data_IF_374306211290
#
_entry.id   IF_374306211290
#
_cell.length_a   1.000
_cell.length_b   1.000
_cell.length_c   1.000
_cell.angle_alpha   90.00
_cell.angle_beta   90.00
_cell.angle_gamma   90.00
#
_symmetry.space_group_name_H-M   'P 1'
#
loop_
_entity.id
_entity.type
_entity.pdbx_description
1 polymer ?
#
# COMPACT_ATOMS: atom_id res chain seq x y z
N UNK A 1 -6.11 0.19 1.94
CA UNK A 1 -6.09 0.71 0.86
C UNK A 1 -4.90 1.05 1.01
N UNK A 2 -4.84 1.11 -0.40
CA UNK A 2 -3.32 1.80 -1.12
C UNK A 2 -3.56 2.31 -2.49
N UNK A 3 -2.52 2.91 -2.93
CA UNK A 3 -2.48 2.70 -4.43
C UNK A 3 -0.53 3.28 -4.85
N UNK A 4 -0.63 2.97 -5.75
CA UNK A 4 1.09 2.61 -6.59
C UNK A 4 0.88 4.00 -7.02
N UNK A 5 2.52 4.71 -6.72
CA UNK A 5 2.74 6.12 -7.93
C UNK A 5 4.04 5.47 -8.06
N UNK A 6 4.46 6.40 -9.32
CA UNK A 6 5.70 6.25 -9.68
C UNK A 6 7.01 6.57 -8.81
N UNK A 7 7.91 6.25 -8.43
CA UNK A 7 8.86 7.51 -7.27
C UNK A 7 8.81 8.57 -7.20
N UNK A 8 9.41 8.89 -8.56
CA UNK A 8 9.26 10.47 -8.49
C UNK A 8 8.17 11.00 -8.38
N UNK A 9 6.93 10.38 -8.34
CA UNK A 9 5.90 10.87 -7.70
C UNK A 9 5.21 11.04 -6.44
N UNK A 10 6.23 10.83 -5.96
CA UNK A 10 6.56 10.88 -3.85
C UNK A 10 7.41 11.51 -3.42
N UNK A 11 7.44 11.75 -2.34
CA UNK A 11 8.62 12.21 -1.53
C UNK A 11 8.17 12.91 -0.33
N UNK A 12 9.02 12.72 0.28
CA UNK A 12 9.11 13.43 2.12
C UNK A 12 9.28 15.09 2.01
N UNK A 13 8.66 15.77 1.99
CA UNK A 13 8.95 16.84 2.68
C UNK A 13 9.92 17.99 3.52
N UNK A 14 9.51 17.07 4.88
CA UNK A 14 9.80 17.27 5.80
C UNK A 14 9.61 16.09 6.68
N UNK A 15 10.62 16.00 7.62
CA UNK A 15 10.99 14.63 8.77
C UNK A 15 11.37 14.13 7.86
N UNK A 16 11.62 12.65 8.54
CA UNK A 16 12.26 11.71 8.17
C UNK A 16 10.96 10.02 8.96
N UNK A 17 10.69 9.20 7.74
CA UNK A 17 10.47 7.98 8.52
C UNK A 17 10.69 7.02 9.03
N UNK A 18 10.56 6.63 9.60
CA UNK A 18 10.99 5.02 10.19
C UNK A 18 10.31 4.46 9.50
N UNK A 19 11.37 3.02 9.58
CA UNK A 19 11.14 1.80 8.59
C UNK A 19 11.36 0.86 9.38
N UNK A 20 10.42 -0.37 8.68
CA UNK A 20 10.89 -1.74 9.53
C UNK A 20 10.25 -3.02 8.06
N UNK A 21 11.26 -3.72 8.03
CA UNK A 21 11.39 -4.98 7.24
C UNK A 21 11.56 -5.92 8.11
N UNK A 22 11.16 -7.02 7.78
CA UNK A 22 11.10 -8.67 8.35
C UNK A 22 12.62 -8.99 8.39
N UNK A 23 12.93 -9.56 9.30
CA UNK A 23 14.71 -10.23 9.27
C UNK A 23 14.45 -11.64 8.16
N UNK A 24 13.35 -11.93 8.73
CA UNK A 24 13.03 -13.79 8.43
C UNK A 24 13.21 -13.98 6.73
N UNK A 25 12.69 -12.99 5.82
CA UNK A 25 12.47 -12.79 4.73
C UNK A 25 14.36 -12.79 3.73
N UNK A 26 13.74 -13.35 2.71
CA UNK A 26 15.35 -12.47 1.92
C UNK A 26 14.72 -11.42 1.05
N UNK A 27 13.51 -11.09 0.72
CA UNK A 27 13.32 -9.78 -0.17
C UNK A 27 12.15 -9.28 0.45
N UNK A 28 11.75 -8.85 1.90
CA UNK A 28 11.15 -8.54 2.19
C UNK A 28 10.36 -6.92 2.11
N UNK A 29 8.98 -6.67 2.44
CA UNK A 29 9.01 -5.12 1.65
C UNK A 29 9.60 -4.15 3.09
N UNK A 30 9.82 -2.85 3.03
CA UNK A 30 9.75 -2.15 3.62
C UNK A 30 8.89 -1.26 4.08
N UNK A 31 8.61 -0.93 5.11
CA UNK A 31 7.23 -0.52 5.36
C UNK A 31 7.80 0.86 6.28
N UNK A 32 7.43 1.48 5.53
CA UNK A 32 7.88 3.44 6.36
C UNK A 32 6.61 4.39 7.10
N UNK A 33 6.66 4.44 7.87
CA UNK A 33 5.72 5.07 8.88
C UNK A 33 6.06 6.31 9.73
N UNK A 34 5.33 6.73 10.59
CA UNK A 34 5.48 7.69 11.38
C UNK A 34 5.85 7.55 12.89
N UNK A 35 7.24 8.18 12.84
CA UNK A 35 7.92 7.71 13.96
C UNK A 35 7.25 7.89 15.43
N UNK A 36 6.21 9.28 15.33
CA UNK A 36 5.98 9.89 16.80
C UNK A 36 4.55 9.01 17.23
N UNK A 37 3.82 8.93 15.76
CA UNK A 37 2.30 8.25 15.96
C UNK A 37 1.95 6.56 15.32
N UNK A 38 3.09 6.40 14.46
CA UNK A 38 2.85 5.12 14.13
C UNK A 38 2.21 4.20 12.91
N UNK A 39 1.78 5.86 12.17
CA UNK A 39 1.05 5.74 11.40
C UNK A 39 1.75 5.27 9.65
N UNK A 40 1.05 4.32 9.43
CA UNK A 40 1.80 3.33 8.51
C UNK A 40 1.85 4.70 6.67
N UNK A 41 2.55 5.03 6.84
CA UNK A 41 2.40 5.95 5.33
C UNK A 41 2.91 5.17 4.05
N UNK A 42 3.82 4.18 3.58
CA UNK A 42 4.07 3.95 2.49
C UNK A 42 4.70 2.55 2.39
N UNK A 43 5.12 1.74 1.61
CA UNK A 43 5.93 0.24 1.28
C UNK A 43 6.72 0.41 0.34
N UNK A 44 7.67 0.17 0.27
CA UNK A 44 8.16 -0.18 -0.79
C UNK A 44 8.75 -1.86 -0.72
N UNK A 45 8.53 -2.02 -2.44
CA UNK A 45 8.73 -3.67 -2.30
C UNK A 45 9.47 -3.82 -3.39
N UNK A 46 10.79 -5.06 -2.73
CA UNK A 46 11.69 -5.82 -3.97
C UNK A 46 11.09 -5.44 -5.57
N UNK A 47 12.02 -5.00 -6.40
CA UNK A 47 11.60 -5.18 -7.91
C UNK A 47 10.45 -4.88 -8.27
N UNK A 48 10.08 -3.99 -7.30
CA UNK A 48 8.70 -3.20 -7.92
C UNK A 48 9.12 -1.47 -8.01
N UNK A 49 8.68 -1.44 -9.44
CA UNK A 49 9.10 0.22 -9.70
C UNK A 49 8.18 0.97 -9.23
N UNK A 50 7.55 1.53 -7.79
CA UNK A 50 6.43 1.87 -7.53
C UNK A 50 6.76 2.26 -6.03
N UNK A 51 5.67 3.12 -6.00
CA UNK A 51 5.65 3.55 -4.07
C UNK A 51 4.62 3.22 -3.59
N UNK A 52 3.98 2.41 -2.73
CA UNK A 52 2.65 1.73 -2.61
C UNK A 52 2.36 2.96 -1.28
N UNK A 53 1.23 3.26 -1.83
CA UNK A 53 1.04 4.59 -0.82
C UNK A 53 -0.20 4.34 0.14
N UNK A 54 -0.41 4.59 1.78
CA UNK A 54 -1.89 4.36 1.94
C UNK A 54 -2.75 5.69 1.70
N UNK A 55 -3.94 5.14 1.14
CA UNK A 55 -4.56 5.95 0.75
C UNK A 55 -5.59 6.89 1.88
N UNK A 56 -5.67 6.50 3.27
CA UNK A 56 -5.82 7.09 4.24
C UNK A 56 -4.97 8.21 5.07
N UNK A 57 -3.81 8.56 4.31
CA UNK A 57 -2.99 9.24 4.34
C UNK A 57 -3.04 10.43 3.60
N UNK A 58 -4.03 10.70 2.65
CA UNK A 58 -4.25 11.42 2.12
C UNK A 58 -4.61 12.67 2.36
N UNK A 59 -4.48 14.07 2.50
CA UNK A 59 -5.04 15.00 2.52
C UNK A 59 -6.56 15.29 1.91
N UNK A 60 -6.80 14.85 1.19
CA UNK A 60 -7.42 14.91 0.06
C UNK A 60 -7.73 13.44 -0.21
N UNK A 61 -9.01 12.93 0.07
CA UNK A 61 -9.01 11.33 -0.35
C UNK A 61 -9.49 10.52 -1.77
N UNK A 62 -10.54 11.73 -1.73
CA UNK A 62 -11.30 11.77 -3.13
C UNK A 62 -10.21 11.83 -4.16
N UNK A 63 -8.90 11.79 -4.23
CA UNK A 63 -7.83 12.13 -5.11
C UNK A 63 -7.63 10.66 -5.57
N UNK A 64 -7.69 10.03 -4.86
CA UNK A 64 -7.70 8.35 -5.19
C UNK A 64 -8.85 7.91 -6.14
N UNK A 65 -9.98 8.25 -5.99
CA UNK A 65 -10.98 8.19 -7.15
C UNK A 65 -12.09 7.10 -6.54
N UNK A 66 -11.31 5.61 -7.34
CA UNK A 66 -11.88 3.98 -6.63
C UNK A 66 -10.57 2.94 -6.91
N UNK A 67 -11.19 2.08 -5.95
CA UNK A 67 -10.49 1.27 -6.48
C UNK A 67 -10.40 0.20 -7.51
N UNK A 68 -9.17 -0.04 -8.20
CA UNK A 68 -9.44 -0.87 -9.50
C UNK A 68 -9.77 -2.29 -9.65
N UNK A 69 -8.77 -2.83 -8.01
CA UNK A 69 -8.91 -4.36 -8.05
C UNK A 69 -8.60 -4.63 -6.77
N UNK A 70 -9.34 -5.98 -5.79
CA UNK A 70 -9.07 -6.62 -4.95
C UNK A 70 -7.93 -7.65 -4.63
N UNK A 71 -7.56 -7.55 -3.97
CA UNK A 71 -6.09 -8.42 -3.78
C UNK A 71 -6.34 -9.15 -2.72
N UNK A 72 -5.56 -10.35 -2.47
CA UNK A 72 -5.78 -11.12 -0.86
C UNK A 72 -6.90 -11.13 -0.35
N UNK A 73 -7.88 -11.51 -1.42
CA UNK A 73 -9.28 -12.00 -1.22
C UNK A 73 -9.38 -13.49 -0.15
N UNK A 74 -8.29 -14.70 -0.56
CA UNK A 74 -8.32 -15.13 0.18
C UNK A 74 -8.15 -15.35 2.02
N UNK A 75 -8.22 -14.48 2.17
CA UNK A 75 -8.01 -13.90 3.67
C UNK A 75 -9.15 -13.29 3.87
N UNK A 76 -10.40 -12.79 3.02
CA UNK A 76 -11.72 -12.23 3.05
C UNK A 76 -12.47 -12.88 3.92
N UNK A 77 -13.28 -11.81 4.98
CA UNK A 77 -14.09 -12.65 6.09
C UNK A 77 -15.88 -11.83 5.23
N UNK A 78 -17.06 -12.79 5.62
CA UNK A 78 -18.15 -13.13 5.38
C UNK A 78 -18.69 -10.98 5.42
N UNK A 79 -18.11 -10.32 6.04
CA UNK A 79 -18.17 -8.97 6.45
C UNK A 79 -17.80 -8.12 5.56
N UNK A 80 -16.51 -8.47 4.60
CA UNK A 80 -15.84 -7.88 3.82
C UNK A 80 -16.48 -7.74 2.20
N UNK A 81 -16.84 -6.32 2.29
CA UNK A 81 -18.09 -6.32 0.93
C UNK A 81 -16.76 -5.59 -0.25
N UNK A 82 -17.06 -6.31 -1.29
CA UNK A 82 -16.07 -5.55 -2.38
C UNK A 82 -16.91 -5.55 -3.52
N UNK A 83 -16.80 -4.58 -3.88
CA UNK A 83 -17.27 -3.50 -5.16
C UNK A 83 -17.59 -4.66 -6.03
N UNK A 84 -18.65 -4.46 -6.83
CA UNK A 84 -18.96 -5.29 -7.86
C UNK A 84 -18.37 -4.88 -9.44
N UNK A 85 -17.55 -5.79 -10.20
CA UNK A 85 -17.01 -5.56 -10.87
C UNK A 85 -15.76 -4.97 -10.77
N UNK A 86 -15.40 -5.28 -10.21
CA UNK A 86 -14.15 -5.47 -9.72
C UNK A 86 -13.03 -7.10 -9.98
N UNK A 87 -11.53 -6.70 -10.46
CA UNK A 87 -11.25 -7.81 -10.43
C UNK A 87 -10.61 -8.56 -9.47
N UNK A 88 -10.94 -9.48 -9.15
CA UNK A 88 -10.57 -10.08 -7.86
C UNK A 88 -9.22 -10.86 -7.77
N UNK A 89 -8.27 -10.77 -7.11
CA UNK A 89 -7.07 -11.56 -6.91
C UNK A 89 -7.61 -12.26 -5.55
N UNK A 90 -7.15 -14.00 -5.33
CA UNK A 90 -6.86 -14.49 -4.30
C UNK A 90 -5.77 -14.14 -3.70
N UNK A 91 -4.43 -13.39 -3.84
CA UNK A 91 -3.63 -13.53 -3.42
C UNK A 91 -2.85 -12.19 -4.31
N UNK A 92 -1.92 -11.65 -4.85
CA UNK A 92 -1.35 -10.66 -6.24
C UNK A 92 -1.32 -10.81 -7.45
N UNK A 93 -2.05 -9.85 -7.69
CA UNK A 93 -1.93 -10.06 -9.26
C UNK A 93 -1.01 -10.69 -10.38
N UNK A 94 -1.14 -11.24 -11.27
CA UNK A 94 -0.03 -11.55 -11.90
C UNK A 94 0.69 -10.47 -12.63
N UNK A 95 1.86 -10.69 -12.74
CA UNK A 95 2.64 -9.07 -13.50
C UNK A 95 3.32 -9.74 -14.55
#
# INVERSE_FOLDING_TARGET
MFMLLPPEGFRYVSGTPKTFARTDLEQPVTREFCGTCGTHIATRRPGLNAVILKVGTLDDPSRFGAPQMAIYAVDRQPFHVIPEGLPIHERLPPR
#
